data_IF_826502836158
#
_entry.id   IF_826502836158
#
_cell.length_a   1.000
_cell.length_b   1.000
_cell.length_c   1.000
_cell.angle_alpha   90.00
_cell.angle_beta   90.00
_cell.angle_gamma   90.00
#
_symmetry.space_group_name_H-M   'P 1'
#
loop_
_entity.id
_entity.type
_entity.pdbx_description
1 polymer ?
#
# COMPACT_ATOMS: atom_id res chain seq x y z
N UNK A 1 13.53 -0.98 -12.16
CA UNK A 1 13.26 -1.17 -13.31
C UNK A 1 12.08 -2.52 -13.59
N UNK A 2 11.07 -2.43 -14.14
CA UNK A 2 9.80 -3.81 -14.09
C UNK A 2 10.29 -4.93 -15.48
N UNK A 3 10.75 -5.91 -14.17
CA UNK A 3 11.17 -7.29 -15.40
C UNK A 3 9.94 -7.62 -15.75
N UNK A 4 9.79 -7.94 -16.85
CA UNK A 4 8.46 -8.59 -17.24
C UNK A 4 8.01 -9.66 -17.27
N UNK A 5 7.29 -10.35 -16.55
CA UNK A 5 7.15 -11.98 -16.14
C UNK A 5 6.49 -12.50 -17.58
N UNK A 6 7.23 -14.20 -17.46
CA UNK A 6 6.97 -14.37 -18.75
C UNK A 6 5.39 -14.75 -19.07
N UNK A 7 5.23 -14.16 -20.17
CA UNK A 7 3.35 -14.91 -21.09
C UNK A 7 2.94 -12.65 -20.48
N UNK A 8 3.42 -11.84 -19.80
CA UNK A 8 3.20 -10.57 -19.66
C UNK A 8 3.23 -9.94 -20.78
N UNK A 9 2.82 -9.20 -21.70
CA UNK A 9 3.47 -8.03 -22.24
C UNK A 9 3.21 -6.65 -20.96
N UNK A 10 4.42 -5.77 -21.43
CA UNK A 10 4.59 -4.58 -21.13
C UNK A 10 4.84 -3.55 -21.97
N UNK A 11 4.10 -2.25 -21.90
CA UNK A 11 4.37 -0.88 -22.04
C UNK A 11 4.26 0.07 -21.41
N UNK A 12 5.35 0.74 -21.46
CA UNK A 12 5.87 1.93 -20.47
C UNK A 12 5.57 2.64 -21.05
N UNK A 13 4.68 3.82 -20.44
CA UNK A 13 4.84 5.18 -21.21
C UNK A 13 4.74 6.54 -19.75
N UNK A 14 5.76 7.39 -19.76
CA UNK A 14 6.09 8.31 -18.86
C UNK A 14 5.44 9.83 -19.56
N UNK A 15 4.85 10.26 -18.40
CA UNK A 15 4.28 11.15 -18.14
C UNK A 15 5.07 12.62 -17.49
N UNK A 16 5.79 13.91 -17.62
CA UNK A 16 6.10 14.55 -17.00
C UNK A 16 5.25 14.62 -15.83
N UNK A 17 5.65 15.42 -14.37
CA UNK A 17 4.72 15.71 -12.89
C UNK A 17 3.86 16.36 -13.10
N UNK A 18 3.83 17.23 -14.63
CA UNK A 18 2.73 18.53 -13.98
C UNK A 18 1.25 17.91 -15.36
N UNK A 19 1.44 16.85 -16.05
CA UNK A 19 0.48 15.97 -16.79
C UNK A 19 -0.59 15.86 -16.07
N UNK A 20 -1.52 16.96 -16.60
CA UNK A 20 -3.08 17.03 -16.08
C UNK A 20 -4.08 16.64 -16.97
N UNK A 21 -3.38 15.98 -18.00
CA UNK A 21 -4.51 15.06 -18.96
C UNK A 21 -3.52 13.97 -19.94
N UNK A 22 -3.86 12.90 -19.37
CA UNK A 22 -3.03 11.33 -19.89
C UNK A 22 -3.65 10.74 -20.87
N UNK A 23 -4.79 11.57 -21.27
CA UNK A 23 -5.31 10.99 -22.43
C UNK A 23 -4.23 10.64 -23.72
N UNK A 24 -3.30 11.63 -24.45
CA UNK A 24 -2.16 11.34 -24.85
C UNK A 24 -1.44 9.98 -24.94
N UNK A 25 -0.55 9.53 -23.68
CA UNK A 25 -0.34 8.25 -23.36
C UNK A 25 -0.82 7.16 -22.97
N UNK A 26 -1.97 7.14 -22.88
CA UNK A 26 -3.36 5.97 -22.51
C UNK A 26 -3.41 5.67 -24.19
N UNK A 27 -3.87 6.53 -25.00
CA UNK A 27 -4.01 6.47 -26.18
C UNK A 27 -2.89 5.18 -26.95
N UNK A 28 -1.70 5.76 -26.49
CA UNK A 28 -0.66 5.10 -27.21
C UNK A 28 -0.69 3.45 -26.93
N UNK A 29 -0.88 3.27 -25.76
CA UNK A 29 -1.68 1.84 -24.64
C UNK A 29 -2.69 1.54 -25.34
N UNK A 30 -3.47 2.14 -26.21
CA UNK A 30 -4.93 1.38 -26.78
C UNK A 30 -4.65 -0.18 -27.69
N UNK A 31 -3.84 -0.08 -28.25
CA UNK A 31 -3.18 -1.15 -29.31
C UNK A 31 -2.90 -2.20 -28.08
N UNK A 32 -2.07 -2.44 -27.07
CA UNK A 32 -1.47 -3.58 -26.20
C UNK A 32 -3.37 -3.82 -25.76
N UNK A 33 -4.42 -3.34 -25.66
CA UNK A 33 -5.32 -3.66 -24.90
C UNK A 33 -5.09 -4.28 -23.48
N UNK A 34 -5.13 -3.34 -22.41
CA UNK A 34 -3.92 -3.40 -21.13
C UNK A 34 -5.41 -3.79 -20.24
N UNK A 35 -5.12 -5.56 -19.67
CA UNK A 35 -5.83 -5.67 -18.37
C UNK A 35 -5.54 -5.06 -17.27
N UNK A 36 -4.69 -4.55 -17.12
CA UNK A 36 -3.88 -4.03 -15.79
C UNK A 36 -3.11 -2.50 -16.35
N UNK A 37 -3.65 -1.54 -15.26
CA UNK A 37 -2.68 0.01 -15.78
C UNK A 37 -1.96 -0.59 -13.56
N UNK A 38 -0.64 -0.34 -14.10
CA UNK A 38 0.22 0.34 -13.33
C UNK A 38 0.48 1.94 -13.25
N UNK A 39 0.49 2.67 -12.05
CA UNK A 39 0.56 3.71 -12.27
C UNK A 39 1.06 4.41 -11.00
N UNK A 40 1.95 3.72 -10.45
CA UNK A 40 2.55 4.03 -8.96
C UNK A 40 3.33 5.15 -9.30
N UNK A 41 4.58 4.66 -10.16
CA UNK A 41 5.24 6.77 -10.81
C UNK A 41 4.82 7.56 -10.96
N UNK A 42 3.91 7.74 -11.11
CA UNK A 42 2.81 9.02 -10.88
C UNK A 42 1.99 9.94 -9.70
N UNK A 43 2.38 10.01 -8.83
CA UNK A 43 1.52 9.82 -7.56
C UNK A 43 -0.02 11.64 -7.85
N UNK A 44 0.47 12.21 -8.38
CA UNK A 44 -0.56 13.14 -9.29
C UNK A 44 -1.52 12.64 -9.80
N UNK A 45 -1.51 11.54 -10.76
CA UNK A 45 -1.81 11.04 -11.86
C UNK A 45 -2.90 9.68 -10.84
N UNK A 46 -2.91 9.32 -9.76
CA UNK A 46 -3.48 8.21 -9.46
C UNK A 46 -4.73 7.99 -9.45
N UNK A 47 -5.51 9.62 -9.28
CA UNK A 47 -7.10 9.29 -10.28
C UNK A 47 -7.40 9.58 -11.24
N UNK A 48 -6.65 10.34 -11.93
CA UNK A 48 -6.56 10.59 -13.17
C UNK A 48 -6.86 9.82 -14.40
N UNK A 49 -5.37 9.21 -14.30
CA UNK A 49 -5.40 7.91 -15.04
C UNK A 49 -6.10 6.80 -15.37
N UNK A 50 -6.90 6.41 -14.30
CA UNK A 50 -7.42 5.22 -14.46
C UNK A 50 -8.88 5.95 -14.93
N UNK A 51 -9.58 7.11 -14.31
CA UNK A 51 -10.84 7.70 -14.74
C UNK A 51 -10.35 7.84 -16.67
N UNK A 52 -9.69 8.37 -16.89
CA UNK A 52 -9.50 8.64 -18.28
C UNK A 52 -9.20 7.40 -19.10
N UNK A 53 -8.72 6.79 -18.58
CA UNK A 53 -8.58 4.82 -19.48
C UNK A 53 -9.94 4.51 -19.64
N UNK A 54 -10.79 4.56 -18.29
CA UNK A 54 -12.42 4.22 -18.91
C UNK A 54 -12.69 5.11 -19.43
N UNK A 55 -12.90 6.68 -19.34
CA UNK A 55 -13.65 7.59 -20.52
C UNK A 55 -13.32 6.99 -21.79
N UNK A 56 -12.03 6.49 -22.55
CA UNK A 56 -11.50 5.95 -23.69
C UNK A 56 -11.86 4.51 -23.78
N UNK A 57 -12.39 4.09 -22.85
CA UNK A 57 -13.33 2.34 -23.17
C UNK A 57 -12.02 1.56 -22.87
N UNK A 58 -11.46 1.41 -22.08
CA UNK A 58 -10.26 0.58 -21.59
C UNK A 58 -10.99 -0.64 -20.68
N UNK A 59 -10.86 -1.48 -21.04
CA UNK A 59 -11.73 -2.37 -20.17
C UNK A 59 -10.98 -3.24 -19.24
N UNK A 60 -10.20 -2.14 -18.22
CA UNK A 60 -9.69 -2.97 -16.67
C UNK A 60 -9.79 -4.38 -16.22
N UNK A 61 -9.13 -4.88 -15.50
CA UNK A 61 -9.25 -6.00 -14.49
C UNK A 61 -8.90 -5.17 -13.59
N UNK A 62 -8.34 -4.38 -13.27
CA UNK A 62 -7.71 -3.75 -12.34
C UNK A 62 -6.87 -2.44 -12.49
N UNK A 63 -6.31 -1.73 -11.65
CA UNK A 63 -5.41 -1.03 -11.69
C UNK A 63 -5.14 -0.73 -10.19
N UNK A 64 -3.51 0.00 -10.11
CA UNK A 64 -2.43 0.54 -8.69
C UNK A 64 -2.02 1.51 -8.91
N UNK A 65 -2.17 2.46 -7.87
CA UNK A 65 -1.19 3.73 -7.65
C UNK A 65 -0.18 3.93 -6.77
N UNK A 66 0.17 4.75 -6.53
CA UNK A 66 1.38 5.20 -5.99
C UNK A 66 1.25 5.18 -4.50
N UNK A 67 0.61 4.48 -3.55
CA UNK A 67 0.22 3.87 -2.27
C UNK A 67 -0.25 5.26 -1.95
N UNK A 68 -1.77 5.13 -1.30
CA UNK A 68 -2.76 6.50 -1.37
C UNK A 68 -3.94 6.06 -0.22
N UNK A 69 -3.87 6.90 0.58
CA UNK A 69 -5.41 6.29 1.54
C UNK A 69 -6.64 5.83 0.98
N UNK A 70 -6.86 4.81 1.25
CA UNK A 70 -8.42 4.09 0.92
C UNK A 70 -9.09 5.83 0.68
N UNK A 71 -9.48 6.31 2.15
CA UNK A 71 -10.56 7.13 1.56
C UNK A 71 -10.30 8.25 0.88
N UNK A 72 -9.20 8.95 0.39
CA UNK A 72 -8.39 9.76 -0.50
C UNK A 72 -8.81 9.03 -2.30
N UNK A 73 -8.36 7.68 -1.89
CA UNK A 73 -8.91 6.79 -3.16
C UNK A 73 -10.68 6.98 -3.57
N UNK A 74 -11.18 6.61 -2.98
CA UNK A 74 -12.85 6.36 -3.03
C UNK A 74 -13.26 7.97 -3.37
N UNK A 75 -12.61 8.78 -2.42
CA UNK A 75 -13.54 10.04 -2.41
C UNK A 75 -12.87 10.63 -3.76
N UNK A 76 -11.86 9.85 -4.38
CA UNK A 76 -11.16 10.59 -5.70
C UNK A 76 -12.08 10.08 -6.94
N UNK A 77 -11.98 8.65 -6.93
CA UNK A 77 -12.46 7.84 -7.73
C UNK A 77 -14.10 7.38 -7.56
N UNK A 78 -14.63 7.57 -6.83
CA UNK A 78 -15.97 7.12 -6.68
C UNK A 78 -16.14 5.79 -7.19
N UNK A 79 -17.44 5.38 -7.61
CA UNK A 79 -17.71 4.31 -8.20
C UNK A 79 -16.41 3.39 -8.90
N UNK A 80 -15.53 3.92 -9.72
CA UNK A 80 -14.72 3.61 -10.36
C UNK A 80 -13.38 2.81 -9.49
N UNK A 81 -13.51 3.13 -8.23
CA UNK A 81 -12.70 2.60 -7.31
C UNK A 81 -13.37 0.94 -6.97
N UNK A 82 -14.61 1.02 -7.12
CA UNK A 82 -15.40 -0.65 -7.15
C UNK A 82 -14.68 -1.31 -8.30
N UNK A 83 -13.86 -0.92 -9.34
CA UNK A 83 -13.82 -1.30 -10.62
C UNK A 83 -12.67 -2.15 -10.95
N UNK A 84 -11.87 -2.28 -9.68
CA UNK A 84 -10.61 -2.97 -9.62
C UNK A 84 -9.17 -2.22 -9.38
N UNK A 85 -9.85 -1.16 -8.62
CA UNK A 85 -8.79 -0.35 -7.54
C UNK A 85 -7.88 -1.51 -6.69
N UNK A 86 -6.65 -1.46 -6.58
CA UNK A 86 -5.69 -1.88 -5.73
C UNK A 86 -4.73 -1.11 -5.53
N UNK A 87 -4.49 -1.86 -3.83
CA UNK A 87 -3.12 -0.83 -3.04
C UNK A 87 -2.09 -2.22 -2.54
N UNK A 88 -1.26 -1.51 -2.25
CA UNK A 88 -0.57 -2.44 -1.30
C UNK A 88 -0.59 -1.98 0.42
N UNK A 89 -0.29 -2.42 1.32
CA UNK A 89 -0.28 -2.56 2.14
C UNK A 89 0.88 -3.24 3.05
N UNK A 90 0.73 -2.62 4.23
CA UNK A 90 1.54 -3.68 5.68
C UNK A 90 1.09 -3.59 6.50
N UNK A 91 -0.36 -3.83 6.57
CA UNK A 91 -1.56 -3.80 7.71
C UNK A 91 -1.75 -5.16 7.39
N UNK A 92 -1.78 -5.99 8.38
CA UNK A 92 -2.72 -6.97 8.24
C UNK A 92 -4.16 -7.08 9.14
N UNK A 93 -4.89 -6.51 7.97
CA UNK A 93 -6.47 -6.23 7.86
C UNK A 93 -6.92 -7.55 8.50
N UNK A 94 -6.82 -8.83 8.17
CA UNK A 94 -6.91 -10.14 8.77
C UNK A 94 -7.16 -10.15 9.76
N UNK A 95 -5.85 -9.86 10.88
CA UNK A 95 -5.63 -10.12 12.27
C UNK A 95 -6.60 -9.83 13.41
N UNK A 96 -6.81 -10.04 14.40
CA UNK A 96 -7.55 -9.77 15.36
C UNK A 96 -6.82 -8.08 16.18
N UNK A 97 -5.67 -7.94 16.07
CA UNK A 97 -4.79 -7.15 16.60
C UNK A 97 -5.00 -5.87 16.03
N UNK A 98 -5.13 -6.14 14.69
CA UNK A 98 -5.28 -4.69 14.15
C UNK A 98 -7.20 -4.67 13.70
N UNK A 99 -7.49 -4.89 14.32
CA UNK A 99 -9.19 -4.98 14.25
C UNK A 99 -9.46 -3.84 15.70
N UNK A 100 -8.46 -4.36 16.70
CA UNK A 100 -8.94 -4.27 18.52
C UNK A 100 -8.20 -3.03 18.12
N UNK A 101 -7.00 -2.44 17.40
CA UNK A 101 -6.12 -1.29 17.29
C UNK A 101 -6.67 -0.38 16.18
N UNK A 102 -7.47 -0.40 15.26
CA UNK A 102 -7.85 0.63 14.37
C UNK A 102 -9.13 0.83 15.24
N UNK A 103 -10.13 -0.25 16.07
CA UNK A 103 -11.40 0.36 16.87
C UNK A 103 -10.80 1.55 17.66
N UNK A 104 -9.81 1.46 18.60
CA UNK A 104 -9.66 2.35 19.62
C UNK A 104 -8.72 3.27 18.64
N UNK A 105 -7.95 3.70 17.32
CA UNK A 105 -7.79 4.28 16.85
C UNK A 105 -9.13 5.23 15.99
N UNK A 106 -9.93 4.61 16.09
CA UNK A 106 -11.00 5.62 15.53
C UNK A 106 -12.06 6.45 16.63
N UNK A 107 -11.61 5.41 17.66
CA UNK A 107 -12.62 5.91 19.13
C UNK A 107 -11.63 7.19 19.36
N UNK A 108 -10.40 7.26 19.35
CA UNK A 108 -9.87 8.25 19.87
C UNK A 108 -9.63 9.36 18.47
N UNK A 109 -10.00 8.91 17.03
CA UNK A 109 -9.18 10.27 16.17
C UNK A 109 -10.38 10.52 15.32
N UNK A 110 -11.49 9.28 15.55
CA UNK A 110 -12.63 9.52 14.04
C UNK A 110 -12.47 8.93 12.99
N UNK A 111 -10.92 9.03 13.08
CA UNK A 111 -10.53 8.70 11.25
C UNK A 111 -10.34 7.30 11.10
N UNK A 112 -10.02 6.58 9.74
CA UNK A 112 -9.62 5.00 9.61
C UNK A 112 -8.35 4.56 9.80
N UNK A 113 -8.00 3.62 10.29
CA UNK A 113 -6.62 3.62 11.01
C UNK A 113 -5.95 2.86 9.44
N UNK A 114 -5.58 3.66 8.82
CA UNK A 114 -4.89 2.76 7.44
C UNK A 114 -3.36 2.21 7.42
N UNK A 115 -2.55 1.93 6.42
CA UNK A 115 -1.73 1.53 6.33
C UNK A 115 -0.40 2.74 6.99
N UNK A 116 -0.33 4.20 6.44
CA UNK A 116 0.87 5.00 7.20
C UNK A 116 0.42 4.88 8.67
N UNK A 117 -0.68 4.94 9.05
CA UNK A 117 -1.27 5.66 10.58
C UNK A 117 -0.33 3.96 11.70
N UNK A 118 -0.63 3.16 10.88
CA UNK A 118 -0.16 2.06 11.36
C UNK A 118 1.52 1.80 11.26
N UNK A 119 2.07 2.46 10.23
CA UNK A 119 3.35 2.41 10.18
C UNK A 119 3.80 3.37 11.45
N UNK A 120 3.31 4.30 11.64
CA UNK A 120 3.82 5.59 12.57
C UNK A 120 3.79 4.48 13.91
N UNK A 121 2.79 4.33 14.21
CA UNK A 121 2.13 3.17 15.46
C UNK A 121 3.26 2.43 15.98
N UNK A 122 3.37 1.04 14.75
CA UNK A 122 4.32 0.36 14.66
C UNK A 122 5.60 0.73 15.13
N UNK A 123 6.11 1.59 14.14
CA UNK A 123 7.55 2.04 14.50
C UNK A 123 7.51 2.68 16.09
N UNK A 124 7.01 3.58 16.87
CA UNK A 124 7.39 3.80 17.91
C UNK A 124 7.19 2.76 18.69
N UNK A 125 6.89 1.40 18.24
CA UNK A 125 6.29 0.75 19.22
C UNK A 125 8.05 -0.58 19.04
N UNK A 126 8.41 -0.57 17.91
CA UNK A 126 10.07 -1.18 17.64
C UNK A 126 10.82 0.00 18.22
N UNK A 127 10.65 1.12 18.34
CA UNK A 127 11.72 1.99 19.29
C UNK A 127 11.65 2.00 20.80
N UNK A 128 10.41 1.71 20.79
CA UNK A 128 10.26 1.28 22.66
C UNK A 128 10.66 -0.30 22.64
N UNK A 129 10.70 -1.41 21.54
CA UNK A 129 11.35 -2.13 22.13
C UNK A 129 12.73 -2.69 22.33
N UNK A 130 13.02 -1.23 21.07
CA UNK A 130 14.78 -1.83 21.15
C UNK A 130 15.46 -0.96 22.29
N UNK A 131 14.71 0.01 23.06
CA UNK A 131 14.51 0.71 24.26
C UNK A 131 14.74 -0.44 25.45
N UNK A 132 13.96 -1.22 25.15
CA UNK A 132 13.93 -2.35 26.40
C UNK A 132 14.88 -3.22 26.04
N UNK A 133 15.11 -3.53 24.88
CA UNK A 133 16.28 -4.85 24.76
C UNK A 133 17.81 -4.50 25.10
N UNK A 134 18.12 -2.84 24.82
CA UNK A 134 19.12 -2.47 24.62
C UNK A 134 19.62 -1.43 26.12
N UNK A 135 18.25 -1.37 26.81
CA UNK A 135 18.83 -0.92 28.28
C UNK A 135 19.06 0.61 28.30
N UNK A 136 19.12 1.54 27.12
CA UNK A 136 19.76 2.42 26.76
C UNK A 136 18.81 3.78 25.80
N UNK A 137 18.94 4.62 26.50
CA UNK A 137 18.50 5.67 25.82
C UNK A 137 19.49 6.31 24.49
N UNK A 138 20.69 6.01 24.29
CA UNK A 138 21.52 6.34 23.38
C UNK A 138 21.19 6.35 21.82
N UNK A 139 20.50 7.01 20.92
CA UNK A 139 20.01 6.75 19.87
C UNK A 139 20.78 6.10 18.89
N UNK A 140 22.32 5.52 19.19
CA UNK A 140 23.35 5.18 18.18
C UNK A 140 23.22 3.82 18.71
N UNK A 141 22.80 3.31 19.96
CA UNK A 141 22.65 2.21 20.85
C UNK A 141 21.09 1.99 20.23
N UNK A 142 20.39 2.76 20.23
CA UNK A 142 18.58 2.24 19.51
C UNK A 142 19.14 1.85 18.54
N UNK A 143 19.65 2.72 17.60
CA UNK A 143 19.62 2.33 16.11
C UNK A 143 20.31 1.30 15.82
N UNK A 144 21.16 1.03 16.35
CA UNK A 144 22.03 -0.59 16.18
C UNK A 144 21.44 -1.35 16.59
N UNK A 145 20.40 -1.39 17.47
CA UNK A 145 19.87 -2.53 18.21
C UNK A 145 18.43 -3.21 17.23
N UNK A 146 18.21 -1.80 16.63
CA UNK A 146 17.05 -1.99 15.28
C UNK A 146 17.51 -2.48 14.14
N UNK A 147 18.86 -2.22 13.65
CA UNK A 147 19.68 -2.70 12.63
C UNK A 147 19.86 -3.85 12.56
N UNK A 148 20.45 -4.59 14.08
CA UNK A 148 20.78 -5.87 13.63
C UNK A 148 19.54 -6.64 14.33
N UNK A 149 18.28 -6.35 14.80
CA UNK A 149 17.67 -7.26 15.68
C UNK A 149 16.47 -7.44 14.39
N UNK A 150 15.14 -7.69 15.19
CA UNK A 150 13.97 -8.16 14.49
C UNK A 150 12.72 -8.32 15.35
N UNK A 151 11.77 -7.49 14.76
CA UNK A 151 10.83 -6.66 15.75
C UNK A 151 9.45 -7.43 15.19
N UNK A 152 8.39 -8.16 16.00
CA UNK A 152 7.40 -8.46 15.22
C UNK A 152 5.87 -7.31 15.71
N UNK A 153 5.23 -7.09 15.33
CA UNK A 153 3.86 -6.52 15.50
C UNK A 153 2.73 -7.54 14.89
N UNK A 154 1.50 -7.76 15.99
CA UNK A 154 0.71 -8.86 14.93
C UNK A 154 -0.15 -8.23 14.61
N UNK A 155 -0.05 -6.60 14.12
CA UNK A 155 -0.88 -5.90 13.47
C UNK A 155 -0.50 -5.20 11.88
N UNK A 156 0.57 -6.21 11.72
CA UNK A 156 1.25 -5.33 10.88
C UNK A 156 1.86 -7.25 10.02
N UNK A 157 1.97 -6.75 8.61
CA UNK A 157 1.96 -8.56 7.66
C UNK A 157 3.09 -8.51 7.68
N UNK A 158 4.63 -7.99 8.31
CA UNK A 158 5.50 -9.18 8.45
C UNK A 158 6.31 -8.35 9.75
N UNK A 159 7.31 -9.48 9.90
CA UNK A 159 8.40 -8.63 10.51
C UNK A 159 9.22 -7.69 10.38
N UNK A 160 9.57 -6.83 11.08
CA UNK A 160 10.02 -5.89 11.14
C UNK A 160 11.97 -5.83 11.13
N UNK A 161 12.56 -6.39 10.25
CA UNK A 161 13.78 -6.72 10.05
C UNK A 161 14.84 -6.60 9.04
N UNK A 162 16.42 -6.22 8.88
CA UNK A 162 16.57 -5.08 7.97
C UNK A 162 17.58 -5.78 7.55
N UNK A 163 18.14 -5.99 6.02
CA UNK A 163 19.69 -6.34 5.77
C UNK A 163 20.74 -5.17 5.96
N UNK A 164 21.95 -5.49 5.85
CA UNK A 164 23.38 -5.01 6.21
C UNK A 164 22.92 -3.47 5.90
N UNK A 165 22.17 -3.20 4.48
CA UNK A 165 22.33 -1.87 3.39
C UNK A 165 20.84 -1.50 3.97
N UNK A 166 20.13 -2.04 4.69
CA UNK A 166 19.27 -0.54 4.95
C UNK A 166 17.93 -1.28 4.47
N UNK A 167 17.76 -2.67 3.64
CA UNK A 167 16.40 -2.76 2.86
C UNK A 167 15.40 -3.61 4.08
N UNK A 168 13.96 -3.90 3.64
CA UNK A 168 13.39 -5.20 4.51
C UNK A 168 13.66 -6.36 4.08
N UNK A 169 14.21 -7.08 5.26
CA UNK A 169 14.59 -8.10 4.77
C UNK A 169 13.34 -9.38 4.36
N UNK A 170 12.43 -9.31 5.19
CA UNK A 170 10.88 -10.17 5.43
C UNK A 170 10.06 -9.31 4.73
N UNK A 171 10.02 -8.73 4.30
CA UNK A 171 9.01 -7.77 3.30
C UNK A 171 8.18 -8.68 2.43
N UNK A 172 6.55 -8.64 3.42
CA UNK A 172 5.23 -9.63 2.33
C UNK A 172 4.37 -8.59 2.28
N UNK A 173 4.53 -7.54 1.44
CA UNK A 173 2.90 -6.80 1.11
C UNK A 173 2.07 -7.43 0.97
N UNK A 174 0.75 -6.71 1.59
CA UNK A 174 -0.29 -7.33 1.42
C UNK A 174 -1.15 -6.39 0.33
N UNK A 175 -1.53 -6.71 -0.63
CA UNK A 175 -2.48 -6.40 -1.90
C UNK A 175 -4.15 -6.44 -1.61
N UNK A 176 -4.31 -5.04 -1.92
CA UNK A 176 -5.76 -4.91 -1.12
C UNK A 176 -7.13 -4.63 -2.32
N UNK A 177 -7.76 -4.75 -2.01
CA UNK A 177 -8.87 -3.86 -3.26
C UNK A 177 -10.14 -3.37 -1.92
N UNK A 178 -11.10 -2.55 -3.15
CA UNK A 178 -12.13 -2.02 -2.34
C UNK A 178 -13.91 -2.53 -2.79
N UNK A 179 -14.32 -2.78 -1.55
CA UNK A 179 -15.67 -3.19 -2.22
C UNK A 179 -16.88 -2.46 -1.89
N UNK A 180 -18.27 -1.89 -1.74
CA UNK A 180 -19.22 -1.41 -1.47
C UNK A 180 -20.12 -2.69 -0.11
N UNK A 181 -19.95 -1.94 0.98
CA UNK A 181 -20.85 -2.07 1.97
C UNK A 181 -19.93 -1.99 2.97
N UNK A 182 -20.23 -1.87 4.63
CA UNK A 182 -19.41 -1.47 5.79
C UNK A 182 -18.65 -2.63 6.13
N UNK A 183 -18.16 -2.02 6.44
CA UNK A 183 -16.51 -3.07 7.06
C UNK A 183 -16.98 -3.64 8.08
N UNK A 184 -16.28 -5.23 8.32
CA UNK A 184 -16.75 -5.84 9.31
C UNK A 184 -15.95 -5.39 10.41
N UNK A 185 -17.00 -5.47 11.57
CA UNK A 185 -16.79 -4.78 12.91
C UNK A 185 -16.37 -3.25 12.92
N UNK A 186 -16.07 -2.69 14.29
CA UNK A 186 -15.96 -1.29 14.46
C UNK A 186 -14.86 -0.53 13.55
N UNK A 187 -14.47 -1.05 12.97
CA UNK A 187 -12.80 -0.67 12.37
C UNK A 187 -13.40 0.66 11.46
N UNK A 188 -14.12 1.07 10.85
CA UNK A 188 -14.82 2.35 10.19
C UNK A 188 -15.99 2.65 10.22
N UNK A 189 -16.93 2.23 11.32
CA UNK A 189 -18.36 2.48 11.23
C UNK A 189 -19.01 2.70 10.71
N UNK A 190 -18.22 4.21 10.31
CA UNK A 190 -19.07 5.17 9.22
C UNK A 190 -19.09 5.24 7.56
N UNK A 191 -18.39 4.77 7.39
CA UNK A 191 -18.21 4.00 5.61
C UNK A 191 -18.91 2.94 5.04
N UNK A 192 -19.59 3.08 3.83
CA UNK A 192 -20.39 2.32 3.35
C UNK A 192 -19.53 1.58 2.16
N UNK A 193 -18.16 1.58 2.64
CA UNK A 193 -17.10 0.22 1.59
C UNK A 193 -16.28 -0.50 3.02
N UNK A 194 -15.16 -0.80 2.11
CA UNK A 194 -14.98 -2.27 2.55
C UNK A 194 -13.20 -2.74 2.52
N UNK A 195 -12.06 -3.04 2.73
CA UNK A 195 -10.93 -3.47 2.26
C UNK A 195 -11.08 -4.85 2.47
N UNK A 196 -11.08 -5.76 1.19
CA UNK A 196 -10.92 -7.08 0.79
C UNK A 196 -9.11 -7.31 0.53
N UNK A 197 -8.72 -8.37 1.10
CA UNK A 197 -7.32 -8.96 0.89
C UNK A 197 -7.75 -9.45 -0.44
N UNK A 198 -6.73 -9.19 -1.54
CA UNK A 198 -6.83 -10.42 -2.54
C UNK A 198 -5.26 -11.14 -2.43
N UNK A 199 -4.41 -10.67 -1.90
CA UNK A 199 -3.15 -11.01 -2.33
C UNK A 199 -2.17 -10.93 -1.06
N UNK A 200 -1.95 -12.23 -0.28
CA UNK A 200 -0.02 -11.90 0.43
C UNK A 200 0.75 -12.23 -0.60
N UNK A 201 2.15 -11.19 -0.60
CA UNK A 201 3.05 -12.12 -1.41
C UNK A 201 3.91 -12.93 -0.69
N UNK A 202 4.41 -13.63 -0.99
CA UNK A 202 5.71 -14.53 -0.41
C UNK A 202 6.86 -13.51 0.07
N UNK A 203 7.92 -13.56 0.90
CA UNK A 203 8.74 -12.70 1.24
C UNK A 203 9.21 -12.23 -0.35
N UNK A 204 9.27 -10.63 -0.25
CA UNK A 204 10.21 -10.14 -1.37
C UNK A 204 11.58 -10.07 -1.10
N UNK A 205 12.59 -10.63 -2.43
CA UNK A 205 14.25 -10.62 -2.36
C UNK A 205 14.27 -9.13 -2.44
N UNK A 206 15.07 -8.79 -1.03
CA UNK A 206 15.54 -7.51 -1.18
C UNK A 206 16.32 -7.14 -2.18
N UNK A 207 16.16 -5.88 -2.20
CA UNK A 207 17.08 -5.02 -3.32
C UNK A 207 18.37 -5.23 -2.74
N UNK A 208 19.36 -5.51 -3.90
CA UNK A 208 21.14 -5.62 -3.21
C UNK A 208 21.21 -4.20 -4.08
N UNK A 209 22.24 -3.20 -3.63
CA UNK A 209 22.87 -2.40 -3.56
C UNK A 209 24.19 -2.76 -5.01
N UNK A 210 24.45 -1.57 -6.05
CA UNK A 210 25.70 -1.82 -7.01
C UNK A 210 26.86 -1.11 -5.95
#
# INVERSE_FOLDING_TARGET
YIIPIEGVQVQIEVAPLRTDDFTPYLRKLQDLNPEFLINTGHPPGNMKIPKQAIELGFQLKGFIGSGTPPEAILKGLGDVAFQGAMDYACADYSSNAYKELAEKYYKDTGDFMEAHALTGYVTVMMIADAIEKSQSFDPAVIADTIRNGRFVHPAYAWPLSYTEWGELKEATPVYVTYKPGPPPGGINPDADWRIEVLFKSPPLTPYVPE
#
